data_IF_478851508133
#
_entry.id   IF_478851508133
#
_cell.length_a   1.000
_cell.length_b   1.000
_cell.length_c   1.000
_cell.angle_alpha   90.00
_cell.angle_beta   90.00
_cell.angle_gamma   90.00
#
_symmetry.space_group_name_H-M   'P 1'
#
loop_
_entity.id
_entity.type
_entity.pdbx_description
1 polymer ?
#
# COMPACT_ATOMS: atom_id res chain seq x y z
N UNK A 1 -18.45 17.90 -26.33
CA UNK A 1 -18.49 19.04 -26.24
C UNK A 1 -19.00 19.25 -24.94
N UNK A 2 -19.61 18.91 -24.00
CA UNK A 2 -19.80 19.71 -22.49
C UNK A 2 -18.63 19.19 -21.89
N UNK A 3 -18.20 17.74 -22.07
CA UNK A 3 -17.00 17.55 -21.63
C UNK A 3 -15.90 18.55 -21.65
N UNK A 4 -15.72 19.18 -22.47
CA UNK A 4 -14.42 20.25 -23.02
C UNK A 4 -14.63 21.12 -22.51
N UNK A 5 -15.32 22.01 -21.14
CA UNK A 5 -16.13 23.00 -20.28
C UNK A 5 -14.69 22.46 -19.19
N UNK A 6 -14.12 23.55 -18.69
CA UNK A 6 -13.02 23.19 -17.60
C UNK A 6 -13.87 23.24 -16.47
N UNK A 7 -15.26 24.10 -16.40
CA UNK A 7 -16.04 24.14 -14.94
C UNK A 7 -16.57 22.75 -14.88
N UNK A 8 -17.30 22.33 -15.80
CA UNK A 8 -18.25 20.60 -16.25
C UNK A 8 -17.34 20.06 -15.34
N UNK A 9 -16.08 19.60 -16.28
CA UNK A 9 -14.95 18.69 -15.56
C UNK A 9 -14.76 18.04 -14.41
N UNK A 10 -14.47 19.83 -13.46
CA UNK A 10 -13.79 20.10 -12.30
C UNK A 10 -15.50 19.61 -11.24
N UNK A 11 -16.44 20.18 -12.02
CA UNK A 11 -17.54 19.73 -11.35
C UNK A 11 -18.48 18.04 -11.22
N UNK A 12 -17.83 17.32 -12.30
CA UNK A 12 -18.23 16.15 -12.51
C UNK A 12 -17.48 15.26 -11.60
N UNK A 13 -15.94 15.89 -11.30
CA UNK A 13 -14.94 14.81 -10.57
C UNK A 13 -15.31 14.77 -9.26
N UNK A 14 -15.73 16.49 -8.70
CA UNK A 14 -15.95 16.36 -7.18
C UNK A 14 -17.38 16.12 -6.85
N UNK A 15 -18.01 15.84 -7.76
CA UNK A 15 -19.62 15.03 -7.43
C UNK A 15 -19.48 13.51 -7.12
N UNK A 16 -18.57 12.82 -8.39
CA UNK A 16 -17.65 11.26 -7.68
C UNK A 16 -16.98 11.14 -6.86
N UNK A 17 -16.15 12.60 -6.61
CA UNK A 17 -15.79 12.01 -5.13
C UNK A 17 -16.31 12.45 -3.86
N UNK A 18 -17.28 13.19 -4.02
CA UNK A 18 -18.39 13.06 -3.17
C UNK A 18 -19.32 11.90 -2.84
N UNK A 19 -19.03 11.57 -4.22
CA UNK A 19 -20.60 10.15 -4.11
C UNK A 19 -19.60 8.87 -3.41
N UNK A 20 -18.16 8.64 -3.81
CA UNK A 20 -17.08 8.35 -3.51
C UNK A 20 -16.96 8.05 -1.44
N UNK A 21 -17.27 8.90 -1.28
CA UNK A 21 -17.36 9.53 0.42
C UNK A 21 -18.73 8.55 1.39
N UNK A 22 -19.52 8.54 0.07
CA UNK A 22 -21.16 7.91 0.31
C UNK A 22 -20.72 6.30 0.50
N UNK A 23 -21.78 5.41 1.65
CA UNK A 23 -21.74 4.40 1.71
C UNK A 23 -21.87 3.53 0.56
N UNK A 24 -22.65 4.14 -0.34
CA UNK A 24 -23.07 3.11 -1.37
C UNK A 24 -21.87 3.28 -2.32
N UNK A 25 -20.78 3.83 -2.23
CA UNK A 25 -19.65 3.71 -3.28
C UNK A 25 -18.88 2.26 -2.87
N UNK A 26 -17.92 1.42 -3.64
CA UNK A 26 -17.31 0.59 -3.70
C UNK A 26 -15.69 1.00 -3.77
N UNK A 27 -15.04 0.51 -3.01
CA UNK A 27 -13.58 0.68 -2.80
C UNK A 27 -12.97 0.38 -4.59
N UNK A 28 -13.34 -0.44 -5.41
CA UNK A 28 -13.18 -0.90 -6.52
C UNK A 28 -13.65 0.32 -7.70
N UNK A 29 -15.44 0.21 -7.63
CA UNK A 29 -15.70 1.31 -8.31
C UNK A 29 -14.79 2.86 -8.49
N UNK A 30 -14.94 3.01 -6.93
CA UNK A 30 -13.99 4.43 -6.98
C UNK A 30 -12.74 4.07 -7.46
N UNK A 31 -11.75 3.58 -7.25
CA UNK A 31 -10.95 3.29 -8.12
C UNK A 31 -10.65 3.14 -9.47
N UNK A 32 -11.38 2.32 -10.12
CA UNK A 32 -11.78 2.35 -11.09
C UNK A 32 -12.10 3.82 -12.51
N UNK A 33 -13.47 4.08 -12.13
CA UNK A 33 -13.89 5.52 -11.78
C UNK A 33 -12.39 6.65 -11.90
N UNK A 34 -12.06 6.56 -11.05
CA UNK A 34 -10.69 7.38 -10.67
C UNK A 34 -9.60 6.92 -12.06
N UNK A 35 -9.37 6.12 -11.95
CA UNK A 35 -8.44 5.45 -13.41
C UNK A 35 -8.89 5.61 -14.53
N UNK A 36 -10.26 5.73 -15.22
CA UNK A 36 -11.23 6.04 -16.08
C UNK A 36 -10.98 7.60 -16.55
N UNK A 37 -10.98 8.28 -15.45
CA UNK A 37 -10.75 10.20 -15.42
C UNK A 37 -9.57 9.93 -15.62
N UNK A 38 -8.72 9.82 -15.14
CA UNK A 38 -6.45 9.62 -15.23
C UNK A 38 -7.10 9.71 -16.90
N UNK A 39 -6.91 8.08 -17.22
CA UNK A 39 -6.57 7.72 -18.47
C UNK A 39 -7.61 8.31 -19.93
N UNK A 40 -8.81 8.46 -19.57
CA UNK A 40 -9.50 8.93 -20.76
C UNK A 40 -9.89 10.62 -20.56
N UNK A 41 -10.11 11.14 -19.47
CA UNK A 41 -10.82 12.78 -19.23
C UNK A 41 -9.36 13.63 -18.99
N UNK A 42 -8.48 12.66 -18.55
CA UNK A 42 -7.28 13.96 -17.77
C UNK A 42 -8.12 14.14 -16.51
N UNK A 43 -7.20 14.27 -15.31
CA UNK A 43 -7.46 15.01 -13.59
C UNK A 43 -7.13 16.33 -14.25
N UNK A 44 -8.77 16.82 -13.62
CA UNK A 44 -8.51 18.15 -13.57
C UNK A 44 -7.73 18.91 -12.46
N UNK A 45 -7.80 18.60 -11.04
CA UNK A 45 -7.10 18.50 -10.03
C UNK A 45 -5.76 18.00 -9.90
N UNK A 46 -4.72 17.82 -10.41
CA UNK A 46 -3.64 17.05 -10.18
C UNK A 46 -3.12 16.85 -8.73
N UNK A 47 -2.68 18.26 -8.40
CA UNK A 47 -1.68 18.23 -7.08
C UNK A 47 -3.14 18.13 -5.93
N UNK A 48 -3.71 18.41 -5.84
CA UNK A 48 -4.75 18.88 -4.96
C UNK A 48 -4.95 17.08 -4.72
N UNK A 49 -5.88 16.53 -5.48
CA UNK A 49 -6.04 14.80 -5.81
C UNK A 49 -4.69 13.99 -4.67
N UNK A 50 -3.50 14.49 -5.44
CA UNK A 50 -2.43 13.96 -5.14
C UNK A 50 -2.06 14.14 -3.86
N UNK A 51 -2.25 15.13 -3.41
CA UNK A 51 -1.85 15.84 -1.65
C UNK A 51 -3.28 15.21 -0.80
N UNK A 52 -3.85 15.24 -1.11
CA UNK A 52 -5.31 14.86 -0.44
C UNK A 52 -5.83 12.83 -0.27
N UNK A 53 -5.36 12.65 -1.62
CA UNK A 53 -5.13 10.58 -1.09
C UNK A 53 -4.11 10.63 -0.32
N UNK A 54 -3.09 10.80 -0.18
CA UNK A 54 -2.35 10.80 1.18
C UNK A 54 -2.92 10.85 2.17
N UNK A 55 -3.24 12.10 2.51
CA UNK A 55 -3.44 12.40 4.19
C UNK A 55 -5.19 11.67 4.71
N UNK A 56 -5.90 11.70 3.42
CA UNK A 56 -6.87 11.31 3.70
C UNK A 56 -6.56 9.73 3.68
N UNK A 57 -6.16 8.78 2.96
CA UNK A 57 -5.26 7.42 3.41
C UNK A 57 -4.55 7.51 4.42
N UNK A 58 -4.31 8.43 5.11
CA UNK A 58 -3.19 8.06 6.61
C UNK A 58 -4.37 7.91 7.17
N UNK A 59 -5.60 9.17 7.24
CA UNK A 59 -6.83 9.06 8.57
C UNK A 59 -7.57 8.12 7.75
N UNK A 60 -7.66 7.12 6.58
CA UNK A 60 -8.37 6.22 7.09
C UNK A 60 -8.14 5.17 7.58
N UNK A 61 -6.88 5.05 7.46
CA UNK A 61 -5.58 3.93 7.87
C UNK A 61 -6.07 3.91 9.20
N UNK A 62 -5.50 5.21 9.93
CA UNK A 62 -5.84 5.19 11.48
C UNK A 62 -7.22 5.03 11.87
N UNK A 63 -8.38 5.25 11.21
CA UNK A 63 -9.47 5.16 11.44
C UNK A 63 -10.08 3.35 11.64
N UNK A 64 -9.49 3.02 10.80
CA UNK A 64 -9.72 1.42 10.71
C UNK A 64 -9.31 0.73 11.71
N UNK A 65 -8.33 1.28 12.26
CA UNK A 65 -7.63 1.06 13.89
C UNK A 65 -8.53 0.44 14.78
N UNK A 66 -10.06 1.47 14.76
CA UNK A 66 -11.22 1.01 15.31
C UNK A 66 -11.99 -0.19 15.51
N UNK A 67 -11.83 -0.84 14.13
CA UNK A 67 -11.89 -1.93 14.24
C UNK A 67 -11.26 -3.49 14.34
N UNK A 68 -10.09 -3.04 15.17
CA UNK A 68 -9.21 -3.99 15.38
C UNK A 68 -8.86 -4.44 16.75
N UNK A 69 -8.43 -5.47 16.92
CA UNK A 69 -8.11 -6.07 18.22
C UNK A 69 -6.63 -6.02 18.51
N UNK A 70 -5.94 -5.46 19.36
CA UNK A 70 -4.41 -5.40 19.26
C UNK A 70 -3.97 -6.30 19.97
N UNK A 71 -4.83 -7.53 20.32
CA UNK A 71 -4.37 -9.24 20.99
C UNK A 71 -4.15 -9.94 19.62
N UNK A 72 -5.31 -9.43 18.75
CA UNK A 72 -5.14 -10.12 17.40
C UNK A 72 -3.98 -9.58 16.47
N UNK A 73 -3.80 -8.42 16.58
CA UNK A 73 -2.43 -7.70 15.79
C UNK A 73 -1.21 -8.87 16.12
N UNK A 74 -1.12 -8.47 17.73
CA UNK A 74 -0.19 -8.92 18.43
C UNK A 74 0.32 -10.56 18.07
N UNK A 75 -0.83 -11.30 18.03
CA UNK A 75 -0.78 -12.61 17.70
C UNK A 75 -0.37 -13.05 16.50
N UNK A 76 -0.92 -12.29 15.74
CA UNK A 76 -0.62 -12.84 13.88
C UNK A 76 0.69 -12.04 13.76
N UNK A 77 1.17 -10.98 14.10
CA UNK A 77 2.75 -10.60 14.75
C UNK A 77 3.83 -11.20 15.11
N UNK A 78 3.18 -12.73 15.86
CA UNK A 78 4.26 -13.19 16.81
C UNK A 78 4.09 -14.90 15.83
N UNK A 79 2.80 -14.78 15.20
CA UNK A 79 2.96 -16.29 14.30
C UNK A 79 3.57 -16.03 13.46
N UNK A 80 3.59 -14.72 12.76
CA UNK A 80 3.96 -14.51 11.22
C UNK A 80 5.39 -13.93 11.68
N UNK A 81 6.20 -13.49 12.46
CA UNK A 81 7.42 -13.18 12.83
C UNK A 81 8.59 -13.89 11.90
N UNK A 82 8.94 -14.77 11.54
CA UNK A 82 9.76 -16.10 10.92
C UNK A 82 9.36 -15.68 9.64
N UNK A 83 8.03 -15.81 9.32
CA UNK A 83 7.74 -15.49 8.09
C UNK A 83 7.97 -14.10 7.08
N UNK A 84 7.67 -13.02 8.30
CA UNK A 84 7.91 -11.76 7.80
C UNK A 84 9.46 -11.57 7.45
N UNK A 85 10.23 -11.95 8.40
CA UNK A 85 11.73 -11.94 9.11
C UNK A 85 12.15 -12.22 7.51
N UNK A 86 11.93 -13.20 7.10
CA UNK A 86 12.52 -14.53 5.77
C UNK A 86 11.78 -13.71 4.84
N UNK A 87 11.24 -13.13 4.53
CA UNK A 87 10.24 -12.70 3.39
C UNK A 87 10.87 -11.37 3.08
N UNK A 88 11.07 -10.50 4.17
CA UNK A 88 11.63 -9.22 3.76
C UNK A 88 12.82 -9.45 3.67
N UNK A 89 13.88 -9.98 4.01
CA UNK A 89 15.48 -10.17 3.89
C UNK A 89 15.38 -10.78 2.84
N UNK A 90 14.49 -12.04 2.28
CA UNK A 90 14.51 -12.49 0.74
C UNK A 90 14.34 -11.57 -0.56
N UNK A 91 13.46 -10.43 -0.11
CA UNK A 91 13.27 -9.65 -1.16
C UNK A 91 13.99 -9.02 -1.31
N UNK A 92 14.78 -8.21 -0.09
CA UNK A 92 15.82 -7.24 0.05
C UNK A 92 16.59 -7.98 -0.44
N UNK A 93 17.45 -9.00 -0.18
CA UNK A 93 18.31 -9.62 -0.92
C UNK A 93 18.35 -9.88 -2.86
N UNK A 94 17.31 -10.30 -3.07
CA UNK A 94 16.63 -10.83 -4.28
C UNK A 94 16.69 -9.58 -5.28
N UNK A 95 16.34 -7.91 -4.37
CA UNK A 95 16.27 -7.00 -5.20
C UNK A 95 17.30 -6.42 -4.77
N UNK A 96 18.39 -6.58 -4.63
CA UNK A 96 20.06 -5.91 -4.20
C UNK A 96 20.68 -6.78 -5.60
N UNK A 97 20.85 -8.34 -5.27
CA UNK A 97 20.86 -8.74 -7.19
C UNK A 97 19.96 -8.51 -8.45
N UNK A 98 18.92 -8.31 -8.27
CA UNK A 98 18.60 -7.87 -9.23
C UNK A 98 18.95 -6.50 -9.99
N UNK A 99 19.23 -5.39 -9.10
CA UNK A 99 19.56 -4.24 -8.95
C UNK A 99 20.65 -4.05 -9.73
N UNK A 100 21.70 -5.08 -9.88
CA UNK A 100 22.70 -5.42 -10.32
C UNK A 100 22.85 -5.77 -11.88
N UNK A 101 22.26 -6.71 -11.82
CA UNK A 101 21.66 -7.47 -12.81
C UNK A 101 21.53 -6.65 -14.00
N UNK A 102 20.44 -5.45 -13.73
CA UNK A 102 19.74 -4.34 -14.03
C UNK A 102 20.66 -2.73 -14.68
N UNK A 103 21.56 -3.08 -13.59
CA UNK A 103 22.70 -1.88 -13.69
C UNK A 103 21.74 -0.93 -13.44
N UNK A 104 21.55 -0.43 -12.46
CA UNK A 104 20.78 0.55 -11.49
C UNK A 104 21.56 0.95 -10.68
N UNK A 105 21.27 2.67 -10.36
CA UNK A 105 21.90 3.14 -8.94
C UNK A 105 21.38 2.34 -7.84
N UNK A 106 22.61 2.35 -7.09
CA UNK A 106 22.55 1.79 -5.75
C UNK A 106 21.37 2.01 -4.99
N UNK A 107 21.25 3.10 -4.86
CA UNK A 107 20.13 4.07 -3.74
C UNK A 107 18.89 3.76 -4.47
N UNK A 108 18.86 3.58 -5.87
CA UNK A 108 17.67 3.82 -6.43
C UNK A 108 16.85 1.92 -6.29
N UNK A 109 18.09 0.71 -6.28
CA UNK A 109 17.86 -0.51 -6.35
C UNK A 109 17.80 -1.11 -4.89
N UNK A 110 18.25 -0.27 -4.35
CA UNK A 110 18.14 -0.39 -2.58
C UNK A 110 16.73 0.35 -2.35
N UNK A 111 16.48 1.20 -2.62
CA UNK A 111 14.92 1.98 -2.28
C UNK A 111 13.98 0.94 -2.70
N UNK A 112 14.07 0.19 -4.44
CA UNK A 112 12.38 -0.36 -4.56
C UNK A 112 12.74 -1.31 -3.69
N UNK A 113 13.69 -2.28 -3.71
CA UNK A 113 13.85 -3.31 -2.60
C UNK A 113 12.98 -3.11 -1.43
N UNK A 114 13.81 -2.48 -0.46
CA UNK A 114 12.83 -1.88 0.53
C UNK A 114 11.65 -1.28 0.87
N UNK A 115 11.43 -0.43 -0.39
CA UNK A 115 10.05 -0.18 -0.62
C UNK A 115 9.05 -1.70 -1.03
N UNK A 116 9.08 -2.87 -1.54
CA UNK A 116 8.50 -4.17 -2.85
C UNK A 116 8.47 -4.63 -1.32
N UNK A 117 9.78 -4.87 -0.33
CA UNK A 117 9.72 -5.97 0.71
C UNK A 117 8.51 -5.30 1.82
N UNK A 118 8.18 -4.50 2.49
CA UNK A 118 7.83 -3.70 3.63
C UNK A 118 6.62 -3.25 3.54
N UNK A 119 6.32 -1.96 3.37
CA UNK A 119 5.21 -1.08 2.97
C UNK A 119 5.15 0.02 1.87
N UNK A 120 6.29 0.39 0.95
CA UNK A 120 6.01 0.86 -0.16
C UNK A 120 6.62 1.99 0.28
N UNK A 121 6.06 3.45 0.02
CA UNK A 121 6.76 4.15 0.02
C UNK A 121 6.87 5.15 1.14
N UNK A 122 6.56 4.12 2.33
CA UNK A 122 6.99 4.49 3.93
C UNK A 122 8.66 3.84 4.16
N UNK A 123 8.70 2.75 3.88
CA UNK A 123 10.03 2.23 3.53
C UNK A 123 10.56 2.81 2.50
N UNK A 124 10.84 3.53 1.70
CA UNK A 124 11.38 4.35 1.04
C UNK A 124 11.76 5.57 1.63
N UNK A 125 10.70 6.27 1.92
CA UNK A 125 10.94 7.29 2.57
C UNK A 125 11.69 7.31 3.86
N UNK A 126 11.63 6.18 5.28
CA UNK A 126 12.26 5.58 6.51
C UNK A 126 14.18 5.45 5.53
N UNK A 127 13.92 5.35 4.46
CA UNK A 127 15.38 4.81 3.84
C UNK A 127 15.88 5.65 3.54
N UNK A 128 15.41 6.92 2.64
CA UNK A 128 16.19 7.49 2.17
C UNK A 128 17.21 8.61 2.67
N UNK A 129 16.79 8.64 3.86
CA UNK A 129 18.46 9.88 4.76
C UNK A 129 19.39 8.71 5.05
N UNK A 130 18.69 7.28 5.59
CA UNK A 130 19.35 6.50 5.75
C UNK A 130 20.93 6.10 4.51
N UNK A 131 20.62 6.06 3.51
CA UNK A 131 21.40 5.98 2.71
C UNK A 131 21.55 6.80 2.00
N UNK A 132 21.36 8.52 2.23
CA UNK A 132 21.49 9.90 1.62
C UNK A 132 21.37 9.80 0.02
N UNK A 133 19.62 8.94 -0.34
CA UNK A 133 19.30 8.90 -1.42
C UNK A 133 19.15 10.61 -2.27
N UNK A 134 19.07 10.62 -3.16
CA UNK A 134 19.07 12.22 -4.14
C UNK A 134 17.19 12.01 -4.12
N UNK A 135 17.05 13.15 -4.12
CA UNK A 135 15.33 13.69 -4.55
C UNK A 135 15.07 12.61 -6.29
N UNK A 136 15.92 12.95 -7.17
CA UNK A 136 15.39 11.64 -8.10
C UNK A 136 15.34 10.26 -8.26
N UNK A 137 16.41 10.05 -7.60
CA UNK A 137 16.21 8.64 -7.05
C UNK A 137 15.11 8.21 -6.02
N UNK A 138 14.56 8.73 -5.19
CA UNK A 138 13.61 8.61 -4.16
C UNK A 138 12.43 9.03 -4.88
N UNK A 139 12.34 9.44 -5.88
CA UNK A 139 11.36 9.99 -6.61
C UNK A 139 10.54 8.94 -8.01
N UNK A 140 11.98 8.21 -8.41
CA UNK A 140 11.94 7.16 -9.68
C UNK A 140 11.46 6.37 -8.73
N UNK A 141 12.13 6.04 -7.54
CA UNK A 141 11.81 4.71 -6.76
C UNK A 141 9.71 4.28 -6.37
N UNK A 142 9.63 5.77 -5.86
CA UNK A 142 7.99 5.85 -5.45
C UNK A 142 7.14 5.87 -6.86
N UNK A 143 7.68 6.58 -7.48
CA UNK A 143 6.39 5.76 -8.73
C UNK A 143 6.86 4.80 -9.48
N UNK A 144 7.43 3.98 -9.04
CA UNK A 144 8.01 2.68 -10.02
C UNK A 144 7.00 1.79 -9.21
N UNK A 145 6.95 1.86 -7.51
CA UNK A 145 6.35 1.27 -6.33
C UNK A 145 4.62 1.31 -6.43
N UNK A 146 4.45 3.46 -6.55
CA UNK A 146 2.81 3.58 -6.83
C UNK A 146 2.56 2.61 -8.56
N UNK A 147 3.07 2.94 -9.06
CA UNK A 147 2.76 2.18 -10.48
C UNK A 147 2.46 0.68 -10.42
N UNK A 148 3.31 -0.15 -9.71
CA UNK A 148 2.84 -1.67 -9.08
C UNK A 148 2.33 -1.95 -8.47
N UNK A 149 1.23 -0.66 -7.54
CA UNK A 149 0.43 -0.74 -6.53
C UNK A 149 -0.72 -0.37 -7.58
N UNK A 150 -0.88 0.47 -7.98
CA UNK A 150 -1.79 0.24 -8.78
C UNK A 150 -2.38 -0.69 -9.62
N UNK A 151 -1.59 -1.31 -10.67
CA UNK A 151 -1.42 -2.60 -10.93
C UNK A 151 -1.72 -3.71 -10.11
N UNK A 152 -0.89 -3.61 -8.86
CA UNK A 152 -1.54 -4.91 -7.76
C UNK A 152 -2.90 -4.90 -7.34
N UNK A 153 -3.63 -3.70 -7.65
CA UNK A 153 -5.31 -3.41 -6.65
C UNK A 153 -5.90 -3.94 -7.92
N UNK A 154 -5.28 -3.97 -8.99
CA UNK A 154 -6.62 -4.53 -10.17
C UNK A 154 -6.10 -5.63 -10.09
N UNK A 155 -4.77 -6.73 -10.42
CA UNK A 155 -4.87 -7.69 -11.02
C UNK A 155 -5.04 -8.61 -9.68
N UNK A 156 -4.65 -8.40 -8.50
CA UNK A 156 -5.00 -9.45 -7.56
C UNK A 156 -6.27 -9.82 -6.80
N UNK A 157 -7.37 -8.66 -6.53
CA UNK A 157 -8.98 -9.77 -6.79
C UNK A 157 -9.25 -10.29 -7.74
N UNK A 158 -8.91 -10.16 -9.34
CA UNK A 158 -8.98 -11.22 -10.32
C UNK A 158 -8.13 -12.14 -9.98
N UNK A 159 -7.14 -12.47 -9.88
CA UNK A 159 -6.19 -13.75 -9.93
C UNK A 159 -6.96 -14.56 -8.71
N UNK A 160 -6.86 -13.67 -7.55
CA UNK A 160 -7.69 -14.10 -6.00
C UNK A 160 -9.25 -15.36 -6.68
N UNK A 161 -9.50 -14.55 -7.13
CA UNK A 161 -11.08 -15.30 -8.00
C UNK A 161 -10.88 -16.85 -8.76
N UNK A 162 -9.95 -16.09 -9.73
CA UNK A 162 -9.37 -17.36 -10.81
C UNK A 162 -8.77 -18.80 -9.75
N UNK A 163 -7.69 -18.41 -8.67
CA UNK A 163 -6.91 -19.52 -8.28
C UNK A 163 -8.17 -19.84 -6.84
N UNK A 164 -9.70 -19.19 -6.94
CA UNK A 164 -10.76 -19.64 -5.86
C UNK A 164 -10.06 -19.37 -4.21
N UNK A 165 -9.25 -18.50 -4.33
CA UNK A 165 -8.74 -18.30 -2.88
C UNK A 165 -9.62 -18.56 -1.64
N UNK A 166 -9.51 -18.79 -0.59
CA UNK A 166 -10.56 -18.14 0.58
C UNK A 166 -9.87 -16.79 1.05
N UNK A 167 -10.59 -16.02 1.97
CA UNK A 167 -10.70 -14.54 2.23
C UNK A 167 -9.85 -14.42 3.18
N UNK A 168 -9.10 -15.92 3.73
CA UNK A 168 -8.03 -15.76 4.80
C UNK A 168 -6.40 -15.57 4.23
N UNK A 169 -6.76 -16.60 2.91
CA UNK A 169 -5.80 -16.95 1.61
C UNK A 169 -5.70 -15.52 0.99
N UNK A 170 -6.33 -15.00 0.47
CA UNK A 170 -5.93 -13.69 -0.30
C UNK A 170 -5.95 -12.86 0.53
N UNK A 171 -6.36 -12.27 1.96
CA UNK A 171 -5.41 -11.27 2.56
C UNK A 171 -3.90 -11.73 3.21
N UNK A 172 -3.66 -12.77 3.38
CA UNK A 172 -2.71 -13.28 3.61
C UNK A 172 -1.48 -13.01 1.84
N UNK A 173 -1.90 -13.55 1.07
CA UNK A 173 -0.91 -13.48 -0.47
C UNK A 173 -1.31 -11.72 -0.55
N UNK A 174 -2.23 -10.54 -1.11
CA UNK A 174 -2.04 -9.53 -1.03
C UNK A 174 -1.61 -9.00 0.10
N UNK A 175 -1.01 -9.29 1.41
CA UNK A 175 -0.55 -8.03 2.89
C UNK A 175 0.88 -8.43 2.01
N UNK A 176 1.26 -9.89 1.53
CA UNK A 176 2.66 -10.51 1.44
C UNK A 176 3.23 -9.67 -0.09
N UNK A 177 2.37 -9.70 -0.63
CA UNK A 177 3.14 -9.22 -2.34
C UNK A 177 2.90 -7.96 -2.74
N UNK A 178 1.38 -7.51 -2.22
CA UNK A 178 1.58 -6.08 -2.60
C UNK A 178 2.13 -5.00 -1.64
N UNK A 179 2.78 -3.87 -2.42
CA UNK A 179 4.13 -3.64 -1.73
C UNK A 179 3.60 -2.33 -0.62
N UNK A 180 2.45 -1.70 -0.54
CA UNK A 180 1.81 -0.77 0.58
C UNK A 180 0.77 -0.99 1.23
N UNK A 181 0.15 -0.20 2.32
CA UNK A 181 -0.52 -0.43 3.05
C UNK A 181 -2.02 -0.25 2.38
N UNK A 182 -2.12 1.04 1.78
CA UNK A 182 -3.40 1.42 0.75
C UNK A 182 -3.97 0.15 -0.09
N UNK A 183 -2.80 -0.09 -0.94
CA UNK A 183 -3.57 -0.52 -2.26
C UNK A 183 -3.67 -1.92 -1.72
N UNK A 184 -3.44 -2.88 -0.56
CA UNK A 184 -3.72 -4.00 -0.17
C UNK A 184 -5.22 -3.49 0.75
N UNK A 185 -5.51 -2.88 1.26
CA UNK A 185 -6.35 -2.35 2.07
C UNK A 185 -7.55 -2.16 1.00
N UNK A 186 -7.11 -1.37 -0.36
CA UNK A 186 -7.91 -1.39 -1.30
C UNK A 186 -8.01 -2.84 -1.94
N UNK A 187 -7.30 -3.52 -2.62
CA UNK A 187 -7.44 -4.43 -2.88
C UNK A 187 -8.38 -5.51 -2.03
N UNK A 188 -7.95 -5.98 -0.64
CA UNK A 188 -8.61 -6.32 -0.10
C UNK A 188 -9.93 -5.85 0.48
N UNK A 189 -10.64 -4.89 0.16
CA UNK A 189 -11.59 -4.18 0.28
C UNK A 189 -12.57 -5.11 -0.64
N UNK A 190 -12.18 -5.17 -1.86
CA UNK A 190 -12.82 -5.68 -3.27
C UNK A 190 -13.60 -6.97 -2.87
N UNK A 191 -12.39 -7.96 -2.15
CA UNK A 191 -12.45 -9.84 -2.16
C UNK A 191 -13.72 -9.62 -0.73
N UNK A 192 -13.44 -8.86 0.41
CA UNK A 192 -14.52 -9.34 1.09
C UNK A 192 -13.91 -8.91 2.57
N UNK A 193 -14.86 -8.85 3.77
CA UNK A 193 -14.60 -7.84 4.85
C UNK A 193 -13.49 -8.64 5.98
N UNK A 194 -13.77 -9.88 5.46
CA UNK A 194 -12.56 -11.05 6.40
C UNK A 194 -11.07 -10.46 5.82
N UNK A 195 -11.11 -10.35 4.14
CA UNK A 195 -9.99 -10.09 3.82
C UNK A 195 -9.30 -8.57 4.33
N UNK A 196 -9.89 -7.59 3.99
CA UNK A 196 -9.95 -6.13 4.66
C UNK A 196 -9.57 -6.57 5.80
N UNK A 197 -10.36 -7.30 6.74
CA UNK A 197 -9.61 -7.04 8.20
C UNK A 197 -8.35 -7.49 8.66
N UNK A 198 -7.93 -8.62 7.77
CA UNK A 198 -7.10 -9.58 8.28
C UNK A 198 -5.65 -9.22 7.17
N UNK A 199 -6.19 -8.31 6.13
CA UNK A 199 -4.78 -8.21 5.55
C UNK A 199 -4.42 -6.79 5.68
N UNK A 200 -4.96 -6.01 6.26
CA UNK A 200 -4.88 -4.71 7.25
C UNK A 200 -4.27 -4.78 8.44
N UNK A 201 -4.58 -6.01 9.00
CA UNK A 201 -3.46 -6.47 10.21
C UNK A 201 -2.42 -7.25 10.09
N UNK A 202 -2.33 -7.75 8.98
CA UNK A 202 -1.01 -8.39 8.36
C UNK A 202 0.37 -7.29 7.70
N UNK A 203 -0.50 -6.28 7.14
CA UNK A 203 0.76 -5.14 6.54
C UNK A 203 1.21 -3.92 7.18
N UNK A 204 0.23 -4.23 8.29
CA UNK A 204 0.48 -3.42 9.64
C UNK A 204 1.33 -3.27 10.40
N UNK A 205 1.33 -4.88 10.43
CA UNK A 205 2.11 -5.64 11.16
C UNK A 205 3.84 -5.58 10.57
N UNK A 206 3.40 -6.38 9.89
CA UNK A 206 4.89 -5.67 8.60
C UNK A 206 5.41 -4.54 8.69
N UNK A 207 4.41 -3.41 8.81
CA UNK A 207 4.99 -1.79 8.75
C UNK A 207 6.07 -1.47 9.98
N UNK A 208 5.72 -2.30 11.12
CA UNK A 208 6.81 -2.59 12.12
C UNK A 208 8.46 -2.87 12.17
N UNK A 209 8.42 -3.87 10.87
CA UNK A 209 9.53 -3.65 10.48
C UNK A 209 10.38 -2.87 9.75
N UNK A 210 9.88 -2.15 9.50
CA UNK A 210 10.62 -0.60 8.96
C UNK A 210 11.93 -0.05 9.91
N UNK A 211 11.48 0.21 11.12
CA UNK A 211 12.19 1.02 12.21
C UNK A 211 13.50 -0.29 12.19
N UNK A 212 13.69 -1.30 12.48
CA UNK A 212 14.42 -2.53 12.59
C UNK A 212 15.64 -2.21 11.42
N UNK A 213 14.54 -2.76 10.52
CA UNK A 213 15.48 -2.96 9.32
C UNK A 213 15.92 -1.41 8.43
N UNK A 214 15.67 -0.46 9.00
CA UNK A 214 16.25 0.57 8.67
C UNK A 214 17.29 1.13 9.82
N UNK A 215 17.30 0.94 10.94
CA UNK A 215 18.20 0.87 11.75
C UNK A 215 19.32 -0.06 10.82
N UNK A 216 19.20 -1.31 10.93
CA UNK A 216 20.30 -2.07 10.65
C UNK A 216 21.02 -1.78 8.98
N UNK A 217 20.45 -1.24 8.35
CA UNK A 217 21.04 -0.13 7.35
C UNK A 217 21.61 0.79 7.39
N UNK A 218 21.21 1.37 8.70
CA UNK A 218 22.20 2.36 8.96
C UNK A 218 23.28 2.09 9.90
N UNK A 219 23.27 0.88 10.68
CA UNK A 219 24.94 0.51 10.97
C UNK A 219 25.81 -0.20 9.39
N UNK A 220 24.80 -0.97 8.40
CA UNK A 220 25.36 -0.98 7.51
C UNK A 220 26.03 -0.14 6.58
N UNK A 221 25.38 1.03 6.10
CA UNK A 221 25.93 2.20 5.42
C UNK A 221 26.62 3.31 6.56
N UNK A 222 27.12 3.06 7.87
CA UNK A 222 27.57 4.09 8.66
C UNK A 222 26.95 5.12 8.90
N UNK A 223 25.58 5.09 8.53
CA UNK A 223 24.59 6.56 8.30
C UNK A 223 24.39 7.11 9.95
N UNK A 224 24.35 8.42 10.41
CA UNK A 224 24.44 8.90 11.77
C UNK A 224 22.62 8.89 11.71
N UNK A 225 21.97 9.51 10.68
CA UNK A 225 20.78 9.33 10.28
C UNK A 225 19.25 7.92 10.78
N UNK A 226 18.87 8.56 11.71
CA UNK A 226 17.65 7.60 12.16
C UNK A 226 16.71 7.87 10.78
N UNK A 227 15.83 6.49 11.03
CA UNK A 227 14.67 5.83 10.40
C UNK A 227 13.88 6.91 10.87
N UNK A 228 12.39 7.46 9.98
CA UNK A 228 11.76 7.97 10.39
C UNK A 228 10.56 7.03 10.30
N UNK A 229 10.24 6.87 11.53
CA UNK A 229 9.07 6.14 11.86
C UNK A 229 7.40 6.83 11.27
N UNK A 230 6.84 5.97 10.25
CA UNK A 230 5.65 6.62 9.48
C UNK A 230 4.37 7.17 10.76
N UNK A 231 3.89 8.04 11.09
CA UNK A 231 3.04 8.60 12.28
C UNK A 231 1.68 7.91 12.08
N UNK A 232 1.54 7.75 10.82
CA UNK A 232 0.16 7.02 10.95
C UNK A 232 0.14 5.43 11.41
N UNK A 233 1.36 4.77 11.34
CA UNK A 233 0.92 3.17 12.39
C UNK A 233 1.28 3.81 13.66
N UNK A 234 1.76 4.14 13.93
CA UNK A 234 1.44 4.60 15.77
C UNK A 234 0.40 5.22 15.43
N UNK A 235 -0.23 6.06 14.78
CA UNK A 235 -2.16 6.36 14.83
C UNK A 235 -3.07 5.35 14.83
N UNK A 236 -2.63 4.24 13.91
CA UNK A 236 -3.39 2.92 13.70
C UNK A 236 -3.07 1.98 14.96
N UNK A 237 -1.93 1.76 16.04
CA UNK A 237 -2.06 1.33 16.77
C UNK A 237 -2.36 1.79 18.13
N UNK A 238 -2.54 3.16 17.77
CA UNK A 238 -3.19 3.80 19.07
C UNK A 238 -4.74 3.85 19.02
N UNK A 239 -5.45 3.68 17.65
CA UNK A 239 -6.78 3.67 17.52
C UNK A 239 -7.12 2.10 17.65
N UNK A 240 -6.88 0.91 17.41
CA UNK A 240 -6.57 -0.64 17.98
C UNK A 240 -6.46 -0.68 19.15
N UNK A 241 -5.56 -0.46 20.14
CA UNK A 241 -4.96 -0.12 21.54
C UNK A 241 -6.84 0.30 22.09
N UNK A 242 -7.59 1.47 21.42
CA UNK A 242 -8.06 2.81 22.40
C UNK A 242 -9.16 1.60 22.04
N UNK A 243 -9.92 1.13 21.27
CA UNK A 243 -10.73 -0.02 20.69
C UNK A 243 -10.88 -1.65 21.59
N UNK A 244 -9.61 -1.78 21.70
CA UNK A 244 -10.00 -2.96 22.86
C UNK A 244 -10.30 -2.41 24.15
N UNK A 245 -9.39 -1.25 24.52
CA UNK A 245 -9.54 -1.52 26.64
C UNK A 245 -10.37 -0.66 26.23
N UNK A 246 -11.42 -0.23 25.46
CA UNK A 246 -12.72 0.68 25.81
C UNK A 246 -13.69 0.38 24.75
N UNK A 247 -14.18 -1.01 25.07
CA UNK A 247 -15.65 -1.97 24.54
C UNK A 247 -16.47 -1.21 24.36
N UNK A 248 -16.76 -0.27 25.82
CA UNK A 248 -18.23 0.26 26.18
C UNK A 248 -18.10 1.45 25.32
N UNK A 249 -17.35 1.84 24.41
CA UNK A 249 -17.82 2.83 23.18
C UNK A 249 -18.20 2.56 21.55
N UNK A 250 -18.04 1.29 21.82
CA UNK A 250 -18.18 0.43 20.49
C UNK A 250 -19.28 1.39 19.72
N UNK A 251 -20.34 1.69 20.07
CA UNK A 251 -20.96 2.62 18.84
C UNK A 251 -20.27 3.98 17.91
N UNK A 252 -19.60 4.71 18.57
CA UNK A 252 -18.53 5.40 18.60
C UNK A 252 -17.76 4.44 17.50
N UNK A 253 -16.94 4.02 18.26
CA UNK A 253 -16.07 3.33 17.49
C UNK A 253 -16.65 2.53 15.92
N UNK A 254 -17.78 1.75 16.13
CA UNK A 254 -18.38 1.76 14.65
C UNK A 254 -18.48 2.66 13.56
N UNK A 255 -18.65 4.15 13.99
CA UNK A 255 -19.01 5.27 13.18
C UNK A 255 -17.88 5.80 12.80
N UNK A 256 -16.60 5.68 13.73
CA UNK A 256 -15.50 6.09 12.98
C UNK A 256 -14.78 5.18 11.91
N UNK A 257 -15.14 4.05 12.23
CA UNK A 257 -14.92 2.39 11.83
C UNK A 257 -15.72 2.83 9.89
N UNK A 258 -16.14 2.85 10.09
CA UNK A 258 -17.74 3.46 8.93
C UNK A 258 -17.47 4.59 7.93
N UNK A 259 -16.96 5.73 8.60
CA UNK A 259 -16.09 7.15 8.43
C UNK A 259 -14.90 6.46 7.57
N UNK A 260 -13.99 5.99 8.22
CA UNK A 260 -13.04 5.49 8.02
C UNK A 260 -12.70 4.67 6.85
N UNK A 261 -13.65 3.72 6.63
CA UNK A 261 -13.79 3.43 4.97
C UNK A 261 -14.36 3.70 4.31
N UNK A 262 -15.55 5.18 4.58
CA UNK A 262 -15.85 5.59 3.15
C UNK A 262 -14.51 6.99 3.27
N UNK A 263 -14.23 7.26 3.75
CA UNK A 263 -13.05 8.16 3.59
C UNK A 263 -11.92 7.07 2.59
N UNK A 264 -11.29 6.05 2.97
CA UNK A 264 -10.83 4.62 2.16
C UNK A 264 -11.31 5.26 0.60
N UNK A 265 -12.25 4.82 0.81
CA UNK A 265 -13.34 4.85 -1.31
C UNK A 265 -13.07 6.01 -2.07
N UNK A 266 -12.75 7.18 -0.88
CA UNK A 266 -12.81 8.54 -1.31
C UNK A 266 -11.10 8.68 -1.72
N UNK A 267 -10.54 8.56 -0.81
CA UNK A 267 -9.00 8.27 -1.27
C UNK A 267 -8.41 7.45 -2.46
N UNK A 268 -9.32 6.40 -2.45
CA UNK A 268 -8.47 5.16 -3.49
C UNK A 268 -9.67 5.69 -4.97
N UNK A 269 -10.38 6.54 -5.11
CA UNK A 269 -10.70 7.41 -6.32
C UNK A 269 -9.70 8.51 -6.61
N UNK A 270 -9.28 9.42 -5.70
CA UNK A 270 -8.56 10.26 -6.10
C UNK A 270 -6.91 9.48 -6.51
N UNK A 271 -6.68 8.46 -5.83
CA UNK A 271 -5.04 7.75 -6.09
C UNK A 271 -5.25 7.34 -7.45
N UNK A 272 -6.95 6.82 -7.97
CA UNK A 272 -7.20 6.13 -9.36
C UNK A 272 -6.68 7.30 -10.37
N UNK A 273 -7.39 8.31 -10.16
CA UNK A 273 -7.10 9.76 -10.75
C UNK A 273 -5.92 10.16 -10.30
N UNK A 274 -4.85 10.25 -9.83
CA UNK A 274 -3.60 10.32 -10.29
C UNK A 274 -2.78 9.37 -10.93
N UNK A 275 -2.60 8.39 -11.47
CA UNK A 275 -2.45 7.91 -12.49
C UNK A 275 -2.02 8.24 -13.28
N UNK A 276 -0.29 8.71 -13.98
CA UNK A 276 -0.47 9.84 -14.92
C UNK A 276 0.60 8.62 -15.95
N UNK A 277 0.61 8.75 -17.02
CA UNK A 277 1.65 8.39 -18.12
C UNK A 277 3.00 8.73 -18.20
N UNK A 278 3.15 10.27 -17.34
CA UNK A 278 4.26 11.00 -17.91
C UNK A 278 5.25 10.06 -16.36
N UNK A 279 4.39 10.03 -15.49
CA UNK A 279 5.37 9.14 -14.13
C UNK A 279 5.39 7.82 -14.31
N UNK A 280 4.95 7.16 -15.15
CA UNK A 280 5.12 5.55 -15.71
C UNK A 280 6.94 5.93 -16.61
N UNK A 281 6.38 7.45 -17.69
CA UNK A 281 7.28 7.67 -18.46
C UNK A 281 9.25 8.06 -17.78
N UNK A 282 8.52 8.99 -16.70
CA UNK A 282 10.24 9.20 -16.08
C UNK A 282 11.06 8.49 -15.36
N UNK A 283 10.52 7.17 -14.82
CA UNK A 283 10.75 6.18 -13.97
C UNK A 283 12.16 5.40 -15.15
N UNK A 284 12.09 5.63 -16.05
CA UNK A 284 13.04 4.81 -17.19
C UNK A 284 12.53 3.09 -16.94
N UNK A 285 12.98 2.06 -18.01
CA UNK A 285 12.37 0.85 -18.03
C UNK A 285 13.40 -0.03 -16.91
N UNK A 286 14.45 0.37 -17.30
CA UNK A 286 14.99 -0.42 -16.01
C UNK A 286 15.16 -0.68 -14.79
N UNK A 287 14.58 0.94 -13.82
CA UNK A 287 14.11 0.10 -12.19
C UNK A 287 12.59 -0.66 -12.60
N UNK A 288 11.84 0.20 -13.53
CA UNK A 288 10.21 -0.44 -13.47
C UNK A 288 10.50 -2.16 -13.93
N UNK A 289 11.43 -2.61 -14.74
CA UNK A 289 11.55 -3.78 -15.40
C UNK A 289 12.00 -5.20 -14.25
N UNK A 290 12.91 -4.44 -13.33
CA UNK A 290 13.44 -4.73 -12.12
C UNK A 290 12.41 -5.22 -10.86
N UNK A 291 12.09 -3.82 -10.68
CA UNK A 291 10.60 -4.08 -9.55
C UNK A 291 9.68 -4.98 -10.20
N UNK A 292 9.20 -5.17 -11.20
CA UNK A 292 8.44 -6.14 -12.30
C UNK A 292 8.81 -7.49 -11.80
N UNK A 293 9.97 -8.08 -11.89
CA UNK A 293 10.33 -9.18 -11.75
C UNK A 293 10.67 -9.58 -10.18
N UNK A 294 11.01 -8.90 -9.56
CA UNK A 294 10.65 -8.76 -8.29
C UNK A 294 9.29 -9.05 -7.63
N UNK A 295 8.46 -8.46 -7.83
CA UNK A 295 6.81 -8.14 -7.51
C UNK A 295 6.43 -9.88 -7.84
N UNK A 296 6.77 -10.23 -9.44
CA UNK A 296 6.16 -11.50 -9.76
C UNK A 296 6.73 -12.59 -9.30
N UNK A 297 8.47 -12.64 -9.16
CA UNK A 297 8.71 -13.51 -7.86
C UNK A 297 7.74 -13.71 -6.88
N UNK A 298 8.23 -12.67 -5.94
CA UNK A 298 7.41 -12.72 -4.63
C UNK A 298 6.17 -13.11 -4.84
N UNK A 299 5.31 -12.66 -5.42
CA UNK A 299 3.91 -12.92 -5.78
C UNK A 299 3.33 -14.39 -6.11
N UNK A 300 4.21 -14.74 -6.60
CA UNK A 300 4.37 -15.98 -7.38
C UNK A 300 4.58 -17.42 -6.33
N UNK A 301 5.82 -16.85 -5.86
CA UNK A 301 6.18 -17.98 -4.49
C UNK A 301 5.24 -17.58 -3.38
N UNK A 302 5.25 -16.58 -2.92
CA UNK A 302 4.10 -16.47 -1.97
C UNK A 302 2.50 -17.32 -2.54
N UNK A 303 1.74 -16.87 -3.45
CA UNK A 303 0.59 -17.91 -4.10
C UNK A 303 1.03 -19.06 -3.69
N UNK A 304 2.25 -19.74 -4.57
CA UNK A 304 2.10 -21.37 -4.15
C UNK A 304 2.56 -21.37 -2.84
N UNK A 305 3.36 -21.02 -1.75
CA UNK A 305 3.11 -21.28 -0.62
C UNK A 305 1.94 -21.73 0.13
N UNK A 306 1.14 -20.44 -0.48
CA UNK A 306 -0.38 -20.77 0.25
C UNK A 306 -1.47 -21.67 -0.29
N UNK A 307 -0.90 -21.72 -1.70
CA UNK A 307 -2.36 -22.77 -2.50
C UNK A 307 -0.80 -24.61 -2.23
N UNK A 308 -0.30 -24.48 -1.46
CA UNK A 308 0.27 -25.85 -1.26
C UNK A 308 -0.01 -26.05 0.53
N UNK A 309 -0.65 -25.25 0.83
CA UNK A 309 -0.39 -25.07 2.58
C UNK A 309 0.62 -24.84 2.98
N UNK A 310 1.76 -25.14 2.73
CA UNK A 310 2.67 -24.39 3.68
C UNK A 310 3.03 -23.42 4.11
N UNK A 311 1.90 -22.33 4.13
CA UNK A 311 2.05 -21.12 4.83
C UNK A 311 0.51 -20.67 4.94
N UNK A 312 -0.23 -20.57 5.83
CA UNK A 312 -1.07 -20.03 6.62
C UNK A 312 -1.38 -19.34 7.85
N UNK A 313 -2.52 -18.95 8.40
CA UNK A 313 -2.57 -18.21 9.63
C UNK A 313 -3.84 -18.86 10.43
#
# INVERSE_FOLDING_TARGET
MLLERPGFHKALFLLVFLFALSPFASASSALFIGLGFALILGNPLPDLSNNASKWLLKLAVIGLGFNVNIEEVLAVGRSSLVLTIISITAIIGLGEILSQVFRLNRNTGTLISFGTAICGGSAIAAMAPVIKARQDEIAISLSVIFALNALGLLIFPWLGHYFSLSESQFALWSALAIHDTSSVVAAASVYGPVALTMATTIKLTRAMWIVPYAAMAGVFWRSSEKASIPLFIIGFIAAAMINTWLPNYQSVWSVLYSGAKSVLVASLFLIGSGVSMAMLRQSGWRPFAMASILWFIVSGVMLLLILDGLITL
#
